data_IF_508700188917
#
_entry.id   IF_508700188917
#
_cell.length_a   1.000
_cell.length_b   1.000
_cell.length_c   1.000
_cell.angle_alpha   90.00
_cell.angle_beta   90.00
_cell.angle_gamma   90.00
#
_symmetry.space_group_name_H-M   'P 1'
#
loop_
_entity.id
_entity.type
_entity.pdbx_description
1 polymer ?
#
# COMPACT_ATOMS: atom_id res chain seq x y z
N UNK A 1 7.98 -8.72 40.67
CA UNK A 1 7.08 -9.72 39.91
C UNK A 1 5.88 -9.34 39.25
N UNK A 2 5.46 -8.44 40.32
CA UNK A 2 4.52 -8.33 39.39
C UNK A 2 4.46 -7.12 38.33
N UNK A 3 5.63 -6.60 38.07
CA UNK A 3 5.35 -5.65 37.17
C UNK A 3 5.40 -6.45 35.64
N UNK A 4 5.66 -7.48 36.07
CA UNK A 4 5.25 -8.32 34.82
C UNK A 4 4.29 -8.47 34.15
N UNK A 5 3.29 -8.59 35.10
CA UNK A 5 1.66 -8.77 34.41
C UNK A 5 1.59 -7.55 34.18
N UNK A 6 1.87 -6.09 34.75
CA UNK A 6 1.45 -5.13 34.81
C UNK A 6 2.19 -4.86 32.84
N UNK A 7 2.81 -4.98 32.91
CA UNK A 7 3.41 -4.82 31.16
C UNK A 7 2.31 -5.10 30.51
N UNK A 8 2.40 -6.54 30.73
CA UNK A 8 1.36 -7.12 29.49
C UNK A 8 0.03 -6.04 29.87
N UNK A 9 -0.51 -6.23 30.78
CA UNK A 9 -1.66 -5.50 30.63
C UNK A 9 -1.40 -4.01 29.76
N UNK A 10 -0.51 -3.05 30.12
CA UNK A 10 -0.40 -1.89 29.55
C UNK A 10 -0.38 -1.70 28.26
N UNK A 11 0.23 -3.18 27.49
CA UNK A 11 0.54 -3.54 26.24
C UNK A 11 -0.82 -3.75 25.59
N UNK A 12 -1.40 -4.10 26.82
CA UNK A 12 -3.09 -4.77 26.01
C UNK A 12 -3.73 -3.77 25.55
N UNK A 13 -4.10 -2.32 27.05
CA UNK A 13 -4.65 -1.21 26.35
C UNK A 13 -3.93 -0.57 25.76
N UNK A 14 -2.66 -0.38 25.10
CA UNK A 14 -2.06 0.43 24.13
C UNK A 14 -2.46 0.10 23.21
N UNK A 15 -2.58 -2.04 23.09
CA UNK A 15 -3.08 -2.07 21.60
C UNK A 15 -3.90 -2.26 21.67
N UNK A 16 -4.89 -2.30 22.20
CA UNK A 16 -6.57 -1.78 21.63
C UNK A 16 -6.94 -0.68 20.52
N UNK A 17 -6.21 0.34 20.97
CA UNK A 17 -6.39 1.88 20.28
C UNK A 17 -4.94 1.64 19.01
N UNK A 18 -3.73 0.85 19.12
CA UNK A 18 -3.58 0.60 18.09
C UNK A 18 -3.99 -0.27 17.11
N UNK A 19 -4.70 -1.51 17.42
CA UNK A 19 -5.25 -2.34 16.72
C UNK A 19 -6.52 -1.49 15.58
N UNK A 20 -7.16 -0.50 16.63
CA UNK A 20 -7.91 -0.23 16.01
C UNK A 20 -7.35 0.97 15.20
N UNK A 21 -6.39 1.15 14.91
CA UNK A 21 -5.32 2.08 14.00
C UNK A 21 -5.16 0.99 12.65
N UNK A 22 -4.76 0.36 12.99
CA UNK A 22 -3.92 -0.44 12.56
C UNK A 22 -5.16 -1.52 11.48
N UNK A 23 -6.25 -1.56 11.68
CA UNK A 23 -7.51 -1.93 11.12
C UNK A 23 -7.87 -0.79 10.35
N UNK A 24 -7.49 0.30 10.82
CA UNK A 24 -8.60 1.31 9.91
C UNK A 24 -7.12 1.48 8.58
N UNK A 25 -5.63 1.39 8.62
CA UNK A 25 -4.95 1.58 7.50
C UNK A 25 -4.85 0.51 6.97
N UNK A 26 -5.18 -0.68 7.29
CA UNK A 26 -5.33 -2.14 6.50
C UNK A 26 -6.48 -1.81 5.59
N UNK A 27 -7.79 -1.50 6.15
CA UNK A 27 -9.05 -1.34 5.27
C UNK A 27 -8.47 -0.34 4.09
N UNK A 28 -8.09 0.80 4.30
CA UNK A 28 -7.85 1.89 3.30
C UNK A 28 -6.46 1.39 2.57
N UNK A 29 -5.65 0.26 2.75
CA UNK A 29 -4.67 -0.45 1.92
C UNK A 29 -5.52 -1.59 1.06
N UNK A 30 -6.47 -1.90 1.80
CA UNK A 30 -7.13 -2.85 1.16
C UNK A 30 -7.89 -2.74 -0.12
N UNK A 31 -8.81 -1.34 0.53
CA UNK A 31 -9.39 -0.13 -1.15
C UNK A 31 -8.63 0.01 -2.22
N UNK A 32 -7.24 0.40 -2.17
CA UNK A 32 -6.28 0.74 -2.64
C UNK A 32 -5.76 -0.35 -3.99
N UNK A 33 -5.49 -1.09 -2.86
CA UNK A 33 -5.12 -2.19 -3.60
C UNK A 33 -6.42 -3.20 -4.60
N UNK A 34 -7.65 -3.07 -3.70
CA UNK A 34 -8.75 -3.73 -4.83
C UNK A 34 -8.95 -2.54 -5.96
N UNK A 35 -8.89 -1.91 -5.56
CA UNK A 35 -9.17 -0.77 -6.69
C UNK A 35 -7.93 -0.90 -7.67
N UNK A 36 -6.58 -1.14 -7.57
CA UNK A 36 -5.40 -1.74 -8.47
C UNK A 36 -5.89 -2.68 -9.02
N UNK A 37 -6.43 -3.97 -8.51
CA UNK A 37 -6.65 -4.90 -9.30
C UNK A 37 -8.08 -4.84 -10.30
N UNK A 38 -8.50 -4.01 -9.96
CA UNK A 38 -10.16 -3.74 -10.82
C UNK A 38 -9.13 -3.12 -12.14
N UNK A 39 -8.20 -2.46 -11.87
CA UNK A 39 -7.67 -1.70 -13.13
C UNK A 39 -6.42 -2.22 -13.86
N UNK A 40 -5.95 -3.35 -13.31
CA UNK A 40 -4.58 -3.99 -13.19
C UNK A 40 -4.39 -3.48 -14.85
N UNK A 41 -5.20 -4.57 -15.69
CA UNK A 41 -4.35 -4.89 -16.71
C UNK A 41 -4.45 -3.51 -17.97
N UNK A 42 -5.00 -2.30 -17.52
CA UNK A 42 -4.86 -1.22 -18.27
C UNK A 42 -3.18 -0.41 -18.02
N UNK A 43 -3.75 -0.67 -16.22
CA UNK A 43 -2.38 -0.18 -15.80
C UNK A 43 -0.83 -0.48 -16.45
N UNK A 44 -1.13 -1.91 -16.43
CA UNK A 44 0.43 -2.65 -16.23
C UNK A 44 0.51 -2.31 -17.81
N UNK A 45 -0.65 -2.50 -18.69
CA UNK A 45 -0.49 -2.00 -20.00
C UNK A 45 0.25 -1.16 -20.72
N UNK A 46 -0.19 0.13 -19.75
CA UNK A 46 0.47 1.54 -19.94
C UNK A 46 1.52 2.06 -19.29
N UNK A 47 2.06 1.32 -18.54
CA UNK A 47 2.65 2.09 -17.19
C UNK A 47 3.98 0.65 -17.39
N UNK A 48 4.10 0.31 -18.36
CA UNK A 48 5.14 -0.49 -18.31
C UNK A 48 6.72 0.02 -17.90
N UNK A 49 7.33 -0.51 -16.99
CA UNK A 49 8.81 -0.22 -16.45
C UNK A 49 8.94 1.34 -15.77
N UNK A 50 7.57 1.30 -15.06
CA UNK A 50 7.31 2.98 -13.83
C UNK A 50 6.96 2.43 -12.92
N UNK A 51 6.86 3.37 -11.98
CA UNK A 51 6.26 3.22 -10.26
C UNK A 51 5.02 3.62 -10.53
N UNK A 52 4.28 3.25 -9.66
CA UNK A 52 3.20 3.79 -9.42
C UNK A 52 2.82 3.85 -7.90
N UNK A 53 1.96 4.17 -7.63
CA UNK A 53 1.29 4.42 -5.99
C UNK A 53 -0.03 4.57 -6.10
N UNK A 54 -0.55 4.42 -5.38
CA UNK A 54 -2.27 4.01 -5.41
C UNK A 54 -2.23 4.74 -4.33
N UNK A 55 -3.22 5.51 -3.89
CA UNK A 55 -3.51 6.64 -2.87
C UNK A 55 -4.98 6.95 -3.28
N UNK A 56 -5.72 6.65 -2.00
CA UNK A 56 -7.40 7.18 -2.63
C UNK A 56 -7.83 7.02 -3.33
N UNK A 57 -7.48 5.75 -4.33
CA UNK A 57 -8.21 5.10 -4.94
C UNK A 57 -8.04 5.72 -6.66
N UNK A 58 -6.45 6.54 -6.49
CA UNK A 58 -6.04 7.21 -7.74
C UNK A 58 -4.33 6.74 -7.87
N UNK A 59 -4.32 6.52 -9.00
CA UNK A 59 -2.90 6.19 -9.92
C UNK A 59 -2.22 7.90 -10.26
N UNK A 60 -0.94 7.24 -9.39
CA UNK A 60 0.35 8.46 -9.45
C UNK A 60 1.52 7.46 -10.00
N UNK A 61 2.00 8.12 -11.23
CA UNK A 61 3.31 7.65 -11.97
C UNK A 61 4.58 8.40 -12.01
N UNK A 62 5.47 7.37 -12.09
CA UNK A 62 6.46 8.51 -11.43
C UNK A 62 7.77 7.18 -12.25
N UNK A 63 8.84 8.08 -12.41
CA UNK A 63 10.02 7.04 -12.88
C UNK A 63 11.07 6.47 -11.98
N UNK A 64 10.75 6.85 -10.77
CA UNK A 64 11.27 6.64 -9.36
C UNK A 64 10.20 6.13 -8.33
N UNK A 65 10.31 5.51 -6.97
CA UNK A 65 9.24 4.80 -5.95
C UNK A 65 9.55 6.31 -5.66
N UNK A 66 10.40 6.87 -5.26
CA UNK A 66 9.91 8.17 -4.31
C UNK A 66 9.26 9.18 -4.65
N UNK A 67 9.32 9.31 -6.10
CA UNK A 67 8.63 10.16 -6.54
C UNK A 67 7.17 10.09 -6.66
N UNK A 68 6.79 8.89 -7.07
CA UNK A 68 5.96 8.15 -6.95
C UNK A 68 4.88 8.12 -5.82
N UNK A 69 5.31 7.74 -4.53
CA UNK A 69 4.86 7.94 -3.73
C UNK A 69 4.79 9.24 -2.66
N UNK A 70 5.64 10.01 -3.25
CA UNK A 70 5.55 11.81 -2.90
C UNK A 70 4.43 12.55 -3.34
N UNK A 71 3.91 11.60 -4.81
CA UNK A 71 2.96 12.49 -5.70
C UNK A 71 1.61 11.48 -4.76
N UNK A 72 1.42 10.34 -4.40
CA UNK A 72 0.27 10.35 -3.89
C UNK A 72 0.35 10.85 -2.40
N UNK A 73 1.12 10.37 -1.57
CA UNK A 73 1.14 11.61 0.19
C UNK A 73 0.53 13.40 -0.78
N UNK A 74 1.20 13.53 -1.40
CA UNK A 74 0.69 15.21 -1.31
C UNK A 74 -0.74 15.40 -1.76
N UNK A 75 -1.15 13.81 -2.59
CA UNK A 75 -2.37 14.33 -2.75
C UNK A 75 -3.40 14.00 -2.11
N UNK A 76 -3.15 12.45 -1.30
CA UNK A 76 -4.18 12.22 -0.12
C UNK A 76 -3.20 11.89 0.83
N UNK A 77 -2.65 12.78 1.62
CA UNK A 77 -1.51 13.05 3.11
C UNK A 77 -2.56 12.22 3.85
N UNK A 78 -3.92 12.11 4.05
CA UNK A 78 -4.40 11.21 4.98
C UNK A 78 -5.08 9.90 4.47
N UNK A 79 -4.24 9.11 3.71
CA UNK A 79 -4.17 7.97 2.99
C UNK A 79 -3.44 7.25 3.57
N UNK A 80 -2.84 6.75 5.03
CA UNK A 80 -2.18 5.78 5.17
C UNK A 80 -2.09 4.70 4.56
N UNK A 81 -2.94 4.16 3.60
CA UNK A 81 -2.77 2.88 3.11
C UNK A 81 -2.54 2.53 1.25
N UNK A 82 -1.27 3.79 1.08
CA UNK A 82 -1.39 4.05 0.01
C UNK A 82 0.17 3.45 -0.60
N UNK A 83 -0.01 2.54 -1.29
CA UNK A 83 1.91 1.97 -1.64
C UNK A 83 2.20 2.24 -2.93
N UNK A 84 3.62 1.58 -2.76
CA UNK A 84 4.39 2.20 -4.38
C UNK A 84 4.22 0.46 -5.09
N UNK A 85 4.39 0.51 -6.09
CA UNK A 85 4.69 -0.66 -7.17
C UNK A 85 5.34 -0.57 -8.32
N UNK A 86 6.03 -1.36 -8.52
CA UNK A 86 6.96 -1.54 -9.90
C UNK A 86 6.23 -2.38 -11.17
N UNK A 87 5.88 -1.36 -12.04
CA UNK A 87 5.44 -2.64 -13.23
C UNK A 87 6.72 -2.54 -14.28
N UNK A 88 6.68 -4.13 -14.22
CA UNK A 88 7.58 -4.49 -14.69
C UNK A 88 7.83 -3.95 -15.98
N UNK A 89 8.68 -4.37 -16.83
CA UNK A 89 8.93 -3.95 -18.28
C UNK A 89 8.21 -4.97 -19.15
N UNK A 90 8.68 -6.41 -19.00
CA UNK A 90 8.01 -7.61 -19.76
C UNK A 90 7.18 -8.03 -18.91
N UNK A 91 6.63 -8.82 -20.32
CA UNK A 91 5.58 -9.81 -19.29
C UNK A 91 6.09 -10.79 -19.00
N UNK A 92 6.15 -10.92 -17.28
CA UNK A 92 6.51 -11.88 -16.71
C UNK A 92 5.99 -13.37 -17.30
N UNK A 93 4.99 -13.84 -16.94
CA UNK A 93 4.58 -15.07 -17.44
C UNK A 93 5.33 -15.49 -18.53
N UNK A 94 5.60 -15.05 -19.62
CA UNK A 94 6.16 -15.72 -20.82
C UNK A 94 6.64 -16.50 -20.12
N UNK A 95 7.86 -16.39 -19.67
CA UNK A 95 9.07 -16.71 -19.47
C UNK A 95 8.48 -18.80 -18.71
N UNK A 96 7.58 -18.39 -18.43
CA UNK A 96 7.11 -20.08 -18.13
C UNK A 96 6.45 -20.94 -19.22
N UNK A 97 6.03 -19.86 -19.61
CA UNK A 97 5.57 -20.44 -21.17
C UNK A 97 6.25 -21.40 -21.59
N UNK A 98 7.52 -21.69 -21.49
CA UNK A 98 8.39 -22.00 -21.63
C UNK A 98 8.34 -23.59 -21.15
#
# INVERSE_FOLDING_TARGET
>A
MTEKPTTVAMQEVTDTQELAEARARRTRFDRNETWLQAHAAEIYRRHRGRYICIAGKELFVADTPNAAYASGKSAHPEDDGRFVRYIPEEKLPRVYAD
#
